data_IF_679595923676
#
_entry.id   IF_679595923676
#
_cell.length_a   1.000
_cell.length_b   1.000
_cell.length_c   1.000
_cell.angle_alpha   90.00
_cell.angle_beta   90.00
_cell.angle_gamma   90.00
#
_symmetry.space_group_name_H-M   'P 1'
#
loop_
_entity.id
_entity.type
_entity.pdbx_description
1 polymer ?
#
# COMPACT_ATOMS: atom_id res chain seq x y z
N UNK A 1 3.15 -28.11 -24.52
CA UNK A 1 2.57 -26.58 -24.51
C UNK A 1 2.37 -25.74 -23.64
N UNK A 2 2.78 -24.93 -22.97
CA UNK A 2 2.91 -23.78 -22.36
C UNK A 2 2.28 -22.60 -23.02
N UNK A 3 0.86 -22.46 -22.36
CA UNK A 3 0.17 -21.63 -23.06
C UNK A 3 0.59 -20.03 -21.58
N UNK A 4 0.38 -19.05 -21.97
CA UNK A 4 0.98 -17.98 -21.11
C UNK A 4 -0.12 -17.19 -21.05
N UNK A 5 -0.72 -16.62 -20.06
CA UNK A 5 -2.56 -16.26 -19.82
C UNK A 5 -1.60 -14.80 -19.79
N UNK A 6 -2.56 -13.95 -21.15
CA UNK A 6 -2.51 -12.73 -21.33
C UNK A 6 -3.26 -12.10 -20.32
N UNK A 7 -4.34 -12.74 -19.97
CA UNK A 7 -4.83 -11.81 -18.89
C UNK A 7 -4.37 -11.51 -17.20
N UNK A 8 -3.52 -12.76 -16.82
CA UNK A 8 -2.88 -12.38 -16.15
C UNK A 8 -2.02 -10.90 -16.34
N UNK A 9 -0.71 -11.42 -17.09
CA UNK A 9 0.32 -10.20 -17.73
C UNK A 9 -0.78 -8.93 -17.49
N UNK A 10 -1.87 -8.67 -18.54
CA UNK A 10 -2.82 -7.50 -18.48
C UNK A 10 -2.64 -6.80 -17.02
N UNK A 11 -3.16 -7.83 -15.87
CA UNK A 11 -3.50 -7.76 -13.83
C UNK A 11 -2.14 -6.72 -13.54
N UNK A 12 -0.83 -7.46 -14.23
CA UNK A 12 0.02 -6.61 -13.75
C UNK A 12 0.64 -5.50 -14.17
N UNK A 13 0.39 -5.02 -15.59
CA UNK A 13 0.49 -4.14 -16.09
C UNK A 13 -0.18 -2.71 -16.06
N UNK A 14 -1.61 -3.69 -15.75
CA UNK A 14 -2.72 -2.50 -14.94
C UNK A 14 -2.38 -1.76 -13.64
N UNK A 15 -0.99 -1.91 -12.91
CA UNK A 15 -0.72 -1.35 -11.73
C UNK A 15 -0.10 0.37 -12.39
N UNK A 16 -0.65 0.72 -11.88
CA UNK A 16 0.06 2.47 -12.51
C UNK A 16 1.45 2.16 -11.87
N UNK A 17 3.05 2.13 -12.74
CA UNK A 17 3.83 2.08 -12.66
C UNK A 17 4.51 1.82 -11.85
N UNK A 18 4.21 0.35 -11.35
CA UNK A 18 4.68 -0.77 -10.09
C UNK A 18 4.42 -1.96 -10.51
N UNK A 19 5.05 -2.79 -10.51
CA UNK A 19 4.61 -4.27 -10.80
C UNK A 19 4.37 -4.47 -9.18
N UNK A 20 5.16 -3.93 -8.30
CA UNK A 20 4.89 -4.34 -6.73
C UNK A 20 3.26 -4.35 -6.54
N UNK A 21 2.99 -5.71 -5.41
CA UNK A 21 2.12 -5.85 -4.89
C UNK A 21 1.40 -4.74 -3.69
N UNK A 22 2.61 -4.36 -3.32
CA UNK A 22 2.04 -3.49 -2.41
C UNK A 22 3.16 -2.03 -2.54
N UNK A 23 2.10 -0.73 -2.33
CA UNK A 23 2.99 0.69 -3.12
C UNK A 23 2.47 1.70 -1.93
N UNK A 24 3.49 1.68 -0.73
CA UNK A 24 3.69 3.02 -0.23
C UNK A 24 3.89 4.49 -0.66
N UNK A 25 2.93 5.32 -0.43
CA UNK A 25 3.07 6.77 -1.28
C UNK A 25 2.79 8.03 0.41
N UNK A 26 3.51 8.85 0.42
CA UNK A 26 3.58 10.21 1.19
C UNK A 26 3.55 11.14 -0.19
N UNK A 27 2.19 12.01 -0.13
CA UNK A 27 2.15 13.14 -0.90
C UNK A 27 1.61 14.08 0.05
N UNK A 28 1.80 15.86 -0.28
CA UNK A 28 1.43 16.90 0.10
C UNK A 28 0.30 17.47 -0.68
N UNK A 29 -0.80 17.91 -0.30
CA UNK A 29 -2.44 18.01 -0.11
C UNK A 29 -2.31 20.10 -0.15
N UNK A 30 -1.96 20.64 -0.92
CA UNK A 30 -1.56 21.99 -0.93
C UNK A 30 -3.04 22.44 -0.59
N UNK A 31 -4.21 22.34 -0.92
CA UNK A 31 -5.54 22.53 -0.70
C UNK A 31 -6.20 22.73 0.61
N UNK A 32 -5.22 21.56 1.15
CA UNK A 32 -5.67 21.38 2.83
C UNK A 32 -4.85 21.23 3.66
N UNK A 33 -3.71 21.76 3.05
CA UNK A 33 -2.37 21.87 3.77
C UNK A 33 -2.16 20.62 4.18
N UNK A 34 -2.23 19.54 4.13
CA UNK A 34 -2.06 18.08 4.78
C UNK A 34 -1.51 17.59 3.84
N UNK A 35 -0.66 16.33 4.36
CA UNK A 35 0.40 15.30 3.92
C UNK A 35 -0.54 14.38 4.53
N UNK A 36 -0.99 13.27 3.21
CA UNK A 36 -1.39 12.05 2.88
C UNK A 36 -0.97 10.94 2.76
N UNK A 37 -0.78 9.77 3.37
CA UNK A 37 -0.08 8.42 3.42
C UNK A 37 -1.51 7.85 2.35
N UNK A 38 -0.58 7.04 1.39
CA UNK A 38 -1.84 6.53 0.15
C UNK A 38 -0.83 4.66 0.33
N UNK A 39 -1.59 4.05 0.37
CA UNK A 39 -1.32 2.52 0.26
C UNK A 39 -2.17 1.72 -0.65
N UNK A 40 -1.59 1.59 -2.06
CA UNK A 40 -2.07 0.64 -2.83
C UNK A 40 -1.92 -0.68 -3.18
N UNK A 41 -2.80 -1.57 -3.27
CA UNK A 41 -2.75 -2.72 -2.28
C UNK A 41 -3.45 -3.70 -3.59
N UNK A 42 -2.46 -4.52 -4.26
CA UNK A 42 -3.02 -5.93 -5.30
C UNK A 42 -4.05 -6.74 -4.82
N UNK A 43 -5.50 -6.50 -5.85
CA UNK A 43 -6.39 -7.67 -5.31
C UNK A 43 -5.88 -9.07 -4.95
N UNK A 44 -4.78 -9.51 -5.36
CA UNK A 44 -4.30 -10.52 -4.78
C UNK A 44 -4.01 -10.86 -3.55
N UNK A 45 -3.44 -9.65 -2.60
CA UNK A 45 -3.12 -9.63 -1.64
C UNK A 45 -4.27 -9.37 -0.64
N UNK A 46 -5.41 -8.87 -1.22
CA UNK A 46 -7.09 -8.70 -0.30
C UNK A 46 -7.31 -9.47 -0.70
N UNK A 47 -7.26 -10.33 -1.29
CA UNK A 47 -7.91 -11.58 -1.59
C UNK A 47 -7.64 -12.65 0.10
N UNK A 48 -5.99 -12.71 0.04
CA UNK A 48 -5.69 -13.78 0.71
C UNK A 48 -5.73 -13.00 2.08
N UNK A 49 -5.83 -11.79 2.24
CA UNK A 49 -6.31 -11.23 3.87
C UNK A 49 -8.20 -10.85 4.06
N UNK A 50 -8.79 -11.86 3.21
CA UNK A 50 -10.35 -12.03 3.22
C UNK A 50 -10.97 -10.70 3.19
N UNK A 51 -10.17 -9.75 2.70
CA UNK A 51 -10.95 -8.12 2.40
C UNK A 51 -11.18 -7.96 0.90
N UNK A 52 -11.81 -7.27 0.75
CA UNK A 52 -12.48 -6.45 -1.18
C UNK A 52 -12.07 -5.20 -0.96
N UNK A 53 -12.13 -4.53 -2.39
CA UNK A 53 -12.15 -2.88 -2.37
C UNK A 53 -13.73 -2.82 -1.69
N UNK A 54 -13.92 -1.60 -1.38
CA UNK A 54 -15.06 -1.49 -0.44
C UNK A 54 -14.92 -1.50 0.88
N UNK A 55 -14.30 -2.58 1.27
CA UNK A 55 -14.12 -2.96 2.61
C UNK A 55 -13.20 -2.07 3.49
N UNK A 56 -12.62 -2.51 4.73
CA UNK A 56 -11.92 -1.37 5.71
C UNK A 56 -10.82 -2.55 6.29
N UNK A 57 -9.71 -2.05 6.12
CA UNK A 57 -8.81 -2.06 6.76
C UNK A 57 -8.17 -1.18 7.65
N UNK A 58 -7.12 -1.51 8.57
CA UNK A 58 -5.99 -0.61 9.69
C UNK A 58 -4.60 -0.67 8.99
N UNK A 59 -3.98 0.33 9.14
CA UNK A 59 -2.39 0.30 8.31
C UNK A 59 -1.33 0.63 9.99
N UNK A 60 -0.89 -0.60 10.25
CA UNK A 60 -0.20 -0.35 10.94
C UNK A 60 1.53 -0.60 10.81
N UNK A 61 2.18 -0.08 11.45
CA UNK A 61 3.43 0.57 11.62
C UNK A 61 4.52 0.04 12.58
N UNK A 62 5.52 -0.73 12.85
CA UNK A 62 6.02 -0.86 13.98
C UNK A 62 7.47 -0.58 13.58
N UNK A 63 7.94 0.36 14.31
CA UNK A 63 9.11 1.35 14.22
C UNK A 63 10.05 0.97 14.70
N UNK A 64 10.36 -0.67 16.09
CA UNK A 64 11.38 -1.07 16.11
C UNK A 64 11.88 -2.17 14.96
N UNK A 65 11.26 -2.51 14.25
CA UNK A 65 11.31 -3.54 12.89
C UNK A 65 11.62 -3.14 11.58
N UNK A 66 11.04 -1.67 11.33
CA UNK A 66 10.63 -1.06 10.16
C UNK A 66 9.69 -1.55 9.44
N UNK A 67 8.47 -2.34 10.01
CA UNK A 67 7.64 -3.06 9.51
C UNK A 67 6.28 -2.50 9.37
N UNK A 68 5.53 -2.12 8.22
CA UNK A 68 4.23 -2.78 8.18
C UNK A 68 3.21 -3.53 7.60
N UNK A 69 2.23 -3.24 8.38
CA UNK A 69 1.05 -4.35 8.01
C UNK A 69 -0.33 -3.78 7.97
N UNK A 70 -0.84 -4.30 7.12
CA UNK A 70 -2.29 -4.18 6.76
C UNK A 70 -3.46 -5.55 7.08
N UNK A 71 -3.93 -4.88 7.79
CA UNK A 71 -5.26 -5.78 8.06
C UNK A 71 -6.45 -6.17 8.11
N UNK A 72 -8.00 -6.67 8.01
CA UNK A 72 -8.85 -6.51 7.75
C UNK A 72 -9.24 -5.69 8.76
N UNK A 73 -10.14 -4.65 9.13
CA UNK A 73 -10.37 -3.55 10.35
C UNK A 73 -12.12 -3.93 10.10
N UNK A 74 -12.84 -3.72 11.61
CA UNK A 74 -14.17 -3.85 11.31
C UNK A 74 -14.89 -2.09 10.72
N UNK A 75 -15.72 -1.68 11.32
CA UNK A 75 -16.44 -0.43 10.38
C UNK A 75 -15.44 0.76 10.92
N UNK A 76 -14.57 0.83 12.10
CA UNK A 76 -14.23 2.05 11.81
C UNK A 76 -12.17 1.87 11.51
N UNK A 77 -11.93 1.23 10.41
CA UNK A 77 -11.06 1.07 9.55
C UNK A 77 -11.22 1.91 8.79
N UNK A 78 -10.05 2.25 8.33
CA UNK A 78 -9.52 2.90 6.31
C UNK A 78 -10.17 2.52 5.25
N UNK A 79 -11.00 3.16 4.79
CA UNK A 79 -11.62 2.11 3.20
C UNK A 79 -10.98 2.09 1.91
N UNK A 80 -10.85 0.74 1.71
CA UNK A 80 -10.60 0.43 0.48
C UNK A 80 -11.09 1.06 -0.63
N UNK A 81 -10.93 2.00 -0.99
CA UNK A 81 -11.25 2.76 -2.65
C UNK A 81 -11.19 2.09 -3.67
N UNK A 82 -11.82 1.86 -4.67
CA UNK A 82 -11.49 1.48 -5.96
C UNK A 82 -12.96 0.74 -6.64
N UNK A 83 -12.90 0.58 -7.82
CA UNK A 83 -13.42 0.22 -8.87
C UNK A 83 -13.99 -1.26 -8.24
N UNK A 84 -15.07 -1.88 -8.17
CA UNK A 84 -15.40 -3.12 -7.96
C UNK A 84 -14.15 -3.99 -9.26
N UNK A 85 -13.73 -5.05 -8.89
CA UNK A 85 -12.38 -6.15 -9.68
C UNK A 85 -11.84 -5.13 -10.08
N UNK A 86 -11.07 -4.03 -10.05
CA UNK A 86 -10.20 -3.51 -10.19
C UNK A 86 -8.99 -4.15 -9.61
N UNK A 87 -7.40 -4.08 -10.46
CA UNK A 87 -6.36 -5.30 -9.65
C UNK A 87 -5.95 -4.66 -8.85
N UNK A 88 -6.09 -3.08 -8.17
CA UNK A 88 -5.56 -2.98 -6.83
C UNK A 88 -6.79 -1.96 -6.41
N UNK A 89 -6.80 -2.24 -4.94
CA UNK A 89 -7.29 -1.09 -3.87
C UNK A 89 -6.46 -0.24 -3.70
N UNK A 90 -7.27 1.11 -3.28
CA UNK A 90 -6.10 2.30 -2.66
C UNK A 90 -7.21 2.55 -0.89
N UNK A 91 -5.94 2.28 0.28
CA UNK A 91 -6.67 2.89 1.30
C UNK A 91 -5.42 4.45 1.15
N UNK A 92 -6.23 5.74 1.53
CA UNK A 92 -5.69 6.75 1.69
C UNK A 92 -6.36 7.56 3.02
N UNK A 93 -5.43 8.03 3.81
CA UNK A 93 -5.28 8.62 5.17
C UNK A 93 -4.89 9.79 5.22
N UNK A 94 -4.75 11.48 5.72
CA UNK A 94 -4.12 12.61 6.04
C UNK A 94 -3.72 11.71 7.12
N UNK A 95 -2.11 12.39 7.46
CA UNK A 95 -1.05 12.00 8.32
C UNK A 95 -1.32 12.97 9.64
N UNK A 96 -1.72 12.47 10.53
CA UNK A 96 -1.66 13.08 11.80
C UNK A 96 -0.56 13.09 12.81
N UNK A 97 -0.37 13.78 13.68
CA UNK A 97 0.55 14.07 14.98
C UNK A 97 0.40 12.46 15.13
N UNK A 98 1.90 11.79 15.45
CA UNK A 98 2.33 10.42 15.57
C UNK A 98 1.92 8.90 14.67
N UNK A 99 1.32 9.55 13.20
CA UNK A 99 1.94 8.70 12.39
C UNK A 99 3.03 8.37 11.75
N UNK A 100 3.68 7.51 10.92
CA UNK A 100 4.57 6.84 10.63
C UNK A 100 5.03 7.66 9.17
N UNK A 101 5.68 8.51 9.01
CA UNK A 101 5.74 9.35 7.51
C UNK A 101 7.74 9.01 7.30
N UNK A 102 7.51 9.23 5.87
CA UNK A 102 8.79 9.08 4.99
C UNK A 102 9.69 10.61 5.60
N UNK A 103 9.00 11.47 5.45
CA UNK A 103 9.60 12.58 5.92
C UNK A 103 8.36 13.44 6.69
N UNK A 104 9.20 14.90 7.34
CA UNK A 104 8.40 15.90 7.65
C UNK A 104 8.63 17.14 6.15
N UNK A 105 9.82 16.96 5.78
CA UNK A 105 10.18 17.68 4.54
C UNK A 105 9.15 17.68 3.49
N UNK A 106 7.87 18.70 3.62
CA UNK A 106 7.40 18.70 2.06
C UNK A 106 7.66 19.20 0.88
N UNK A 107 9.10 20.07 0.35
CA UNK A 107 9.96 19.98 -0.37
C UNK A 107 10.36 18.57 -0.71
N UNK A 108 10.19 17.56 -0.35
CA UNK A 108 10.39 16.15 -0.38
C UNK A 108 9.38 14.76 -1.18
N UNK A 109 8.53 15.18 -1.00
CA UNK A 109 7.08 15.00 -1.62
C UNK A 109 6.98 15.47 -2.83
N UNK A 110 6.21 14.17 -3.37
CA UNK A 110 5.80 13.16 -3.13
C UNK A 110 6.74 12.11 -2.82
N UNK A 111 6.78 11.12 -2.03
CA UNK A 111 7.83 10.18 -1.72
C UNK A 111 7.00 8.82 -2.58
N UNK A 112 7.53 7.88 -2.88
CA UNK A 112 6.42 6.24 -2.95
C UNK A 112 8.00 5.46 -2.82
N UNK A 113 7.39 4.28 -2.18
CA UNK A 113 7.91 3.11 -1.94
C UNK A 113 7.52 2.01 -1.75
N UNK A 114 8.02 1.13 -2.75
CA UNK A 114 7.12 -0.17 -3.22
C UNK A 114 8.03 -1.64 -2.44
N UNK A 115 6.77 -2.23 -1.72
CA UNK A 115 6.78 -3.40 -1.02
C UNK A 115 8.36 -4.45 -1.56
N UNK A 116 9.16 -4.41 -0.64
CA UNK A 116 9.91 -6.05 -0.73
C UNK A 116 9.31 -7.17 -1.14
N UNK A 117 8.97 -7.97 -2.49
CA UNK A 117 7.75 -9.10 -2.81
C UNK A 117 8.00 -10.12 -1.59
N UNK A 118 9.92 -10.52 -1.40
CA UNK A 118 10.80 -11.16 -0.88
C UNK A 118 9.89 -11.25 1.06
N UNK A 119 9.88 -10.16 1.18
CA UNK A 119 9.38 -9.50 2.62
C UNK A 119 7.60 -9.99 3.04
N UNK A 120 7.13 -10.20 2.39
CA UNK A 120 5.82 -10.36 2.39
C UNK A 120 5.35 -11.83 3.52
N UNK A 121 4.98 -11.24 4.50
CA UNK A 121 4.52 -12.25 5.53
C UNK A 121 2.93 -12.42 5.81
N UNK A 122 1.77 -13.02 5.68
CA UNK A 122 0.85 -13.57 6.00
C UNK A 122 0.40 -13.91 7.25
N UNK A 123 0.22 -12.96 8.35
CA UNK A 123 -0.07 -13.07 9.62
C UNK A 123 -0.73 -12.48 10.35
N UNK A 124 -1.74 -13.54 11.51
CA UNK A 124 -3.05 -12.34 11.94
C UNK A 124 -3.99 -11.96 11.12
N UNK A 125 -4.11 -12.14 10.33
CA UNK A 125 -5.17 -12.42 9.07
C UNK A 125 -4.63 -10.99 8.49
N UNK A 126 -3.56 -10.16 8.40
CA UNK A 126 -3.16 -9.61 7.87
C UNK A 126 -1.59 -9.91 6.85
N UNK A 127 -1.38 -8.99 5.82
CA UNK A 127 -0.05 -9.03 5.83
C UNK A 127 0.85 -7.84 5.67
N UNK A 128 2.23 -8.42 6.71
CA UNK A 128 3.03 -8.06 7.27
C UNK A 128 4.13 -7.46 5.85
N UNK A 129 5.03 -6.50 5.67
CA UNK A 129 5.72 -6.42 4.58
C UNK A 129 6.91 -5.23 4.79
N UNK A 130 8.12 -5.19 4.43
CA UNK A 130 8.71 -4.01 4.35
C UNK A 130 8.84 -3.51 3.03
N UNK A 131 9.45 -2.30 3.21
CA UNK A 131 9.38 -1.04 2.15
C UNK A 131 11.13 -1.13 1.45
N UNK A 132 11.44 -1.29 0.13
CA UNK A 132 12.86 -0.91 -0.76
C UNK A 132 12.88 0.27 0.00
N UNK A 133 14.07 0.78 0.47
CA UNK A 133 14.43 1.85 1.14
C UNK A 133 15.48 1.95 -0.16
N UNK A 134 15.27 2.95 -1.27
CA UNK A 134 16.19 3.26 -2.18
C UNK A 134 17.14 4.35 -1.59
N UNK A 135 18.46 3.79 -1.24
CA UNK A 135 19.36 4.90 -0.72
C UNK A 135 19.86 5.41 -1.79
N UNK A 136 19.74 6.78 -1.89
CA UNK A 136 19.78 8.06 -2.79
C UNK A 136 21.26 7.54 -3.47
N UNK A 137 21.90 7.54 -4.32
CA UNK A 137 23.23 7.36 -5.02
C UNK A 137 23.73 8.14 -4.26
N UNK A 138 25.10 8.22 -3.65
CA UNK A 138 25.86 9.38 -2.68
C UNK A 138 26.54 9.83 -4.44
#
# INVERSE_FOLDING_TARGET
MAFKSQLQKSKASSRRGSSASIVVSQTYKQSTNSQELSVRISSDILDKIETTIGGKVDVLYDQEEDLWMVKPYGDNGFSISGKKGAATGLVRYTLKKGHARFTEDQTLLPIKRECDEDSLLYEDGGVIFKLVIEDEKM
#
